data_IF_762138006480
#
_entry.id   IF_762138006480
#
_cell.length_a   1.000
_cell.length_b   1.000
_cell.length_c   1.000
_cell.angle_alpha   90.00
_cell.angle_beta   90.00
_cell.angle_gamma   90.00
#
_symmetry.space_group_name_H-M   'P 1'
#
loop_
_entity.id
_entity.type
_entity.pdbx_description
1 polymer ?
#
# COMPACT_ATOMS: atom_id res chain seq x y z
N UNK A 1 13.64 4.83 -30.70
CA UNK A 1 14.05 4.08 -29.59
C UNK A 1 15.39 5.58 -28.98
N UNK A 2 15.19 6.12 -27.92
CA UNK A 2 15.63 7.25 -27.51
C UNK A 2 15.85 7.05 -25.82
N UNK A 3 16.70 7.39 -25.21
CA UNK A 3 17.41 6.96 -23.95
C UNK A 3 17.42 8.56 -23.33
N UNK A 4 17.44 9.46 -23.89
CA UNK A 4 17.53 11.00 -23.36
C UNK A 4 16.82 11.19 -22.34
N UNK A 5 15.40 10.57 -21.69
CA UNK A 5 15.00 10.97 -20.34
C UNK A 5 15.90 9.53 -19.09
N UNK A 6 16.13 8.97 -19.65
CA UNK A 6 17.31 8.50 -18.75
C UNK A 6 18.42 8.99 -18.74
N UNK A 7 19.27 9.51 -19.19
CA UNK A 7 20.64 10.09 -19.36
C UNK A 7 20.42 11.44 -18.23
N UNK A 8 19.16 11.88 -19.09
CA UNK A 8 18.92 13.55 -17.68
C UNK A 8 18.25 13.08 -16.41
N UNK A 9 17.77 11.77 -16.30
CA UNK A 9 17.61 11.70 -14.40
C UNK A 9 18.90 11.41 -14.18
N UNK A 10 19.72 11.04 -14.49
CA UNK A 10 21.04 10.19 -14.04
C UNK A 10 21.51 11.55 -13.08
N UNK A 11 21.86 12.58 -13.46
CA UNK A 11 22.40 13.48 -12.70
C UNK A 11 21.85 14.38 -11.42
N UNK A 12 20.14 14.43 -11.70
CA UNK A 12 19.24 15.38 -10.99
C UNK A 12 19.37 13.94 -9.86
N UNK A 13 19.03 12.36 -9.85
CA UNK A 13 18.73 11.71 -9.17
C UNK A 13 20.21 11.31 -8.24
N UNK A 14 21.84 10.88 -8.93
CA UNK A 14 22.74 11.07 -8.77
C UNK A 14 23.75 12.13 -8.71
N UNK A 15 23.47 12.94 -7.80
CA UNK A 15 24.25 14.10 -7.73
C UNK A 15 25.71 14.06 -8.07
N UNK A 16 26.54 13.07 -7.20
CA UNK A 16 27.68 12.22 -6.67
C UNK A 16 28.47 11.50 -8.32
N UNK A 17 27.60 11.33 -9.09
CA UNK A 17 27.51 10.33 -10.05
C UNK A 17 28.97 11.01 -11.29
N UNK A 18 29.80 10.69 -11.22
CA UNK A 18 31.36 11.26 -12.90
C UNK A 18 31.40 10.19 -13.22
N UNK A 19 30.61 8.81 -13.35
CA UNK A 19 30.81 7.80 -14.48
C UNK A 19 29.78 7.25 -14.89
N UNK A 20 29.26 7.17 -15.98
CA UNK A 20 28.56 5.40 -16.34
C UNK A 20 29.23 4.83 -16.69
N UNK A 21 28.73 3.44 -16.96
CA UNK A 21 29.47 2.12 -16.99
C UNK A 21 27.87 1.45 -18.06
N UNK A 22 27.91 1.24 -19.22
CA UNK A 22 27.01 0.79 -20.22
C UNK A 22 27.16 -0.72 -20.51
N UNK A 23 26.43 -1.49 -19.92
CA UNK A 23 26.34 -3.11 -20.13
C UNK A 23 25.85 -3.41 -21.76
N UNK A 24 26.53 -3.96 -21.77
CA UNK A 24 26.09 -4.74 -23.67
C UNK A 24 26.38 -5.99 -23.65
N UNK A 25 25.70 -6.99 -24.46
CA UNK A 25 25.68 -8.35 -24.14
C UNK A 25 26.13 -8.56 -25.91
N UNK A 26 26.79 -9.90 -26.60
CA UNK A 26 26.78 -10.45 -27.89
C UNK A 26 25.85 -10.62 -28.33
N UNK A 27 24.68 -9.57 -28.50
CA UNK A 27 23.52 -9.95 -29.31
C UNK A 27 23.41 -8.68 -30.11
N UNK A 28 22.31 -8.95 -31.57
CA UNK A 28 22.69 -8.20 -32.67
C UNK A 28 21.50 -6.96 -31.80
N UNK A 29 20.21 -7.30 -30.39
CA UNK A 29 19.42 -6.40 -30.70
C UNK A 29 20.09 -5.01 -29.65
N UNK A 30 21.17 -5.72 -29.19
CA UNK A 30 21.83 -4.84 -27.61
C UNK A 30 22.96 -4.20 -28.22
N UNK A 31 23.34 -4.82 -29.59
CA UNK A 31 24.49 -3.73 -30.28
C UNK A 31 23.88 -2.52 -30.90
N UNK A 32 22.61 -3.11 -31.90
CA UNK A 32 21.66 -1.96 -32.45
C UNK A 32 21.19 -0.89 -31.14
N UNK A 33 20.77 -1.28 -30.13
CA UNK A 33 20.55 -0.03 -29.52
C UNK A 33 21.30 0.57 -28.90
N UNK A 34 22.78 0.01 -28.87
CA UNK A 34 24.12 0.39 -28.16
C UNK A 34 24.14 1.76 -29.29
N UNK A 35 24.27 1.69 -30.73
CA UNK A 35 24.24 2.00 -32.01
C UNK A 35 23.62 3.42 -31.78
N UNK A 36 22.56 3.34 -31.75
CA UNK A 36 21.27 4.08 -31.68
C UNK A 36 21.03 4.98 -30.55
N UNK A 37 21.95 5.28 -29.51
CA UNK A 37 22.33 5.51 -28.71
C UNK A 37 22.97 6.28 -28.41
N UNK A 38 24.17 6.15 -29.40
CA UNK A 38 25.79 6.53 -29.80
C UNK A 38 25.42 8.34 -29.49
N UNK A 39 24.55 8.72 -30.34
CA UNK A 39 24.28 10.33 -30.50
C UNK A 39 23.96 10.69 -29.18
N UNK A 40 22.95 10.56 -27.94
CA UNK A 40 22.31 10.82 -26.95
C UNK A 40 23.77 10.72 -25.84
N UNK A 41 24.60 9.38 -26.09
CA UNK A 41 25.29 9.35 -24.79
C UNK A 41 26.45 10.39 -25.12
N UNK A 42 26.93 10.65 -26.85
CA UNK A 42 27.66 11.48 -27.13
C UNK A 42 27.51 13.11 -26.49
N UNK A 43 26.23 13.17 -26.19
CA UNK A 43 25.96 14.78 -26.14
C UNK A 43 25.81 14.85 -24.31
N UNK A 44 26.31 13.85 -23.82
CA UNK A 44 25.94 14.04 -22.29
C UNK A 44 26.94 14.85 -22.00
N UNK A 45 26.82 15.01 -19.99
CA UNK A 45 27.51 16.10 -19.74
C UNK A 45 28.85 15.83 -19.82
N UNK A 46 29.79 16.84 -20.27
CA UNK A 46 31.50 16.47 -20.32
C UNK A 46 31.86 15.88 -18.95
N UNK A 47 31.40 16.39 -18.16
CA UNK A 47 31.92 15.35 -16.53
C UNK A 47 31.60 14.33 -16.07
N UNK A 48 30.58 14.06 -16.89
CA UNK A 48 30.52 11.81 -16.52
C UNK A 48 31.38 11.63 -17.74
N UNK A 49 32.50 10.57 -17.45
CA UNK A 49 33.34 9.57 -18.07
C UNK A 49 32.40 8.42 -18.42
N UNK A 50 32.24 8.38 -19.45
CA UNK A 50 31.18 7.13 -20.43
C UNK A 50 32.02 6.10 -20.66
N UNK A 51 32.02 4.81 -20.35
CA UNK A 51 32.44 3.61 -20.41
C UNK A 51 31.55 2.46 -20.95
N UNK A 52 31.81 2.01 -21.87
CA UNK A 52 31.06 0.52 -22.57
C UNK A 52 31.66 -0.53 -22.65
N UNK A 53 31.17 -1.18 -21.42
CA UNK A 53 31.54 -3.09 -21.69
C UNK A 53 30.53 -4.18 -22.56
N UNK A 54 31.22 -4.12 -23.08
CA UNK A 54 30.76 -4.67 -24.51
C UNK A 54 31.18 -6.26 -24.68
N UNK A 55 30.16 -7.03 -25.10
CA UNK A 55 30.66 -8.63 -25.35
C UNK A 55 32.04 -9.21 -24.88
N UNK A 56 31.99 -8.83 -23.32
CA UNK A 56 32.73 -9.58 -22.48
C UNK A 56 32.13 -11.19 -22.33
N UNK A 57 33.22 -12.21 -22.23
CA UNK A 57 32.79 -13.11 -21.36
C UNK A 57 32.88 -13.19 -19.73
N UNK A 58 32.32 -13.64 -19.12
CA UNK A 58 31.13 -13.51 -18.05
C UNK A 58 32.83 -13.32 -16.83
N UNK A 59 33.37 -14.06 -16.74
CA UNK A 59 34.94 -13.48 -16.14
C UNK A 59 35.14 -12.19 -16.34
N UNK A 60 35.30 -11.40 -17.42
CA UNK A 60 35.47 -10.58 -17.52
C UNK A 60 34.94 -9.23 -17.14
N UNK A 61 33.48 -9.44 -17.54
CA UNK A 61 32.18 -8.53 -17.28
C UNK A 61 32.58 -8.22 -15.77
N UNK A 62 32.36 -9.75 -14.83
CA UNK A 62 32.58 -9.80 -13.52
C UNK A 62 34.09 -8.67 -12.54
N UNK A 63 34.83 -9.05 -13.72
CA UNK A 63 36.23 -8.18 -12.97
C UNK A 63 35.88 -6.68 -13.64
N UNK A 64 35.73 -6.32 -14.43
CA UNK A 64 35.02 -4.84 -14.89
C UNK A 64 34.31 -4.43 -14.34
N UNK A 65 32.69 -4.96 -13.86
CA UNK A 65 32.41 -4.45 -13.08
C UNK A 65 32.83 -4.31 -11.38
N UNK A 66 33.29 -5.10 -10.83
CA UNK A 66 33.93 -5.18 -9.43
C UNK A 66 34.70 -4.20 -9.83
N UNK A 67 36.14 -3.41 -10.42
CA UNK A 67 37.03 -2.35 -10.64
C UNK A 67 36.05 -0.96 -10.84
N UNK A 68 34.88 -0.78 -11.25
CA UNK A 68 34.34 0.61 -10.99
C UNK A 68 33.97 0.81 -10.06
N UNK A 69 34.68 2.45 -9.78
CA UNK A 69 34.48 3.74 -9.52
C UNK A 69 32.77 3.37 -8.34
N UNK A 70 32.73 3.71 -6.78
CA UNK A 70 31.63 3.84 -6.63
C UNK A 70 30.71 4.94 -6.89
N UNK A 71 30.78 5.94 -7.41
CA UNK A 71 30.18 7.10 -8.01
C UNK A 71 29.69 6.40 -9.66
N UNK A 72 29.95 5.35 -9.81
CA UNK A 72 29.54 4.98 -11.44
C UNK A 72 28.13 4.59 -10.92
N UNK A 73 27.42 4.86 -12.34
CA UNK A 73 25.80 4.34 -12.77
C UNK A 73 25.67 3.54 -13.90
N UNK A 74 25.18 2.54 -13.65
CA UNK A 74 25.00 1.40 -14.56
C UNK A 74 24.09 1.63 -15.54
N UNK A 75 24.43 1.42 -16.75
CA UNK A 75 23.31 1.62 -17.98
C UNK A 75 22.88 0.38 -18.75
N UNK A 76 22.68 -1.01 -18.71
CA UNK A 76 22.38 -1.86 -19.09
C UNK A 76 21.16 -2.00 -19.86
N UNK A 77 21.69 -2.45 -21.59
CA UNK A 77 21.20 -3.15 -22.58
C UNK A 77 21.01 -4.18 -22.60
N UNK A 78 20.97 -4.82 -21.97
CA UNK A 78 21.12 -6.40 -21.98
C UNK A 78 22.42 -7.62 -22.03
N UNK A 79 22.17 -7.77 -20.63
CA UNK A 79 23.97 -8.54 -20.93
C UNK A 79 23.07 -10.41 -20.89
N UNK A 80 22.46 -10.48 -22.25
CA UNK A 80 21.73 -12.06 -22.64
C UNK A 80 23.34 -12.67 -22.83
N UNK A 81 23.78 -12.21 -23.90
CA UNK A 81 24.91 -13.53 -24.60
C UNK A 81 26.10 -12.81 -24.05
N UNK A 82 26.99 -13.82 -24.22
CA UNK A 82 28.78 -13.76 -23.71
C UNK A 82 29.63 -13.39 -25.23
N UNK A 83 30.75 -13.05 -24.94
CA UNK A 83 31.51 -13.09 -25.78
C UNK A 83 31.82 -14.43 -26.42
N UNK A 84 31.70 -15.93 -25.53
CA UNK A 84 32.02 -17.05 -25.43
C UNK A 84 30.88 -17.82 -25.94
N UNK A 85 30.10 -16.80 -26.46
CA UNK A 85 28.97 -17.79 -26.68
C UNK A 85 27.26 -18.40 -25.46
N UNK A 86 28.01 -17.88 -24.27
CA UNK A 86 26.60 -18.54 -23.29
C UNK A 86 25.69 -17.58 -23.04
N UNK A 87 24.76 -18.37 -23.16
CA UNK A 87 23.27 -17.45 -23.41
C UNK A 87 22.81 -17.72 -21.98
N UNK A 88 22.24 -16.16 -21.52
CA UNK A 88 21.45 -16.29 -20.46
C UNK A 88 19.69 -15.90 -20.59
N UNK A 89 19.03 -16.12 -19.75
CA UNK A 89 17.33 -15.56 -19.70
C UNK A 89 17.48 -13.79 -19.11
N UNK A 90 16.85 -13.52 -19.15
CA UNK A 90 16.54 -11.83 -18.56
C UNK A 90 16.73 -12.38 -17.15
N UNK A 91 15.94 -12.84 -16.37
CA UNK A 91 16.07 -13.32 -15.20
C UNK A 91 17.95 -13.38 -14.86
N UNK A 92 18.28 -14.64 -15.21
CA UNK A 92 19.69 -15.21 -14.99
C UNK A 92 20.77 -13.80 -15.30
N UNK A 93 20.33 -12.99 -15.77
CA UNK A 93 21.37 -12.24 -16.78
C UNK A 93 21.44 -11.40 -15.57
N UNK A 94 20.40 -10.51 -14.88
CA UNK A 94 20.13 -9.44 -14.10
C UNK A 94 20.63 -10.17 -12.63
N UNK A 95 20.33 -11.20 -12.40
CA UNK A 95 20.60 -12.38 -11.01
C UNK A 95 22.29 -12.45 -11.10
N UNK A 96 22.68 -12.12 -12.27
CA UNK A 96 24.73 -12.69 -12.21
C UNK A 96 24.98 -11.03 -12.51
N UNK A 97 24.84 -10.16 -13.15
CA UNK A 97 24.84 -8.49 -13.02
C UNK A 97 24.83 -8.04 -11.35
N UNK A 98 23.69 -8.26 -10.97
CA UNK A 98 23.68 -8.18 -9.48
C UNK A 98 24.28 -8.80 -7.95
N UNK A 99 24.76 -9.76 -8.79
CA UNK A 99 25.80 -10.48 -7.80
C UNK A 99 27.37 -10.21 -7.63
N UNK A 100 27.74 -9.75 -8.67
CA UNK A 100 28.63 -8.63 -9.10
C UNK A 100 29.19 -6.88 -8.97
N UNK A 101 27.90 -6.47 -8.88
CA UNK A 101 27.66 -4.85 -8.13
C UNK A 101 26.53 -4.53 -7.54
N UNK A 102 26.87 -3.53 -6.92
CA UNK A 102 25.71 -3.57 -5.79
C UNK A 102 25.21 -1.51 -6.33
N UNK A 103 26.06 -1.17 -7.88
CA UNK A 103 25.86 -0.06 -8.20
C UNK A 103 24.30 0.17 -8.55
N UNK A 104 24.13 1.50 -8.73
CA UNK A 104 22.53 1.85 -9.36
C UNK A 104 22.84 1.53 -10.80
N UNK A 105 21.33 0.49 -11.28
CA UNK A 105 21.53 0.19 -12.72
C UNK A 105 20.07 0.74 -13.08
N UNK A 106 20.49 1.35 -14.74
CA UNK A 106 19.46 1.81 -15.43
C UNK A 106 19.14 0.87 -16.67
N UNK A 107 18.09 0.73 -17.09
CA UNK A 107 17.75 -0.12 -18.16
C UNK A 107 16.85 0.78 -19.68
N UNK A 108 17.05 0.91 -20.79
CA UNK A 108 16.18 1.06 -21.77
C UNK A 108 14.48 0.33 -21.81
N UNK A 109 14.60 -1.03 -21.11
CA UNK A 109 13.36 -2.37 -20.95
C UNK A 109 13.06 -2.32 -20.37
N UNK A 110 11.90 -1.90 -20.19
CA UNK A 110 10.69 -2.44 -19.42
C UNK A 110 10.74 -3.84 -18.75
N UNK A 111 10.57 -4.76 -19.31
CA UNK A 111 11.23 -5.68 -18.70
C UNK A 111 11.34 -6.29 -17.85
N UNK A 112 12.74 -5.67 -17.85
CA UNK A 112 13.93 -5.43 -16.86
C UNK A 112 13.62 -4.70 -15.03
N UNK A 113 12.70 -3.76 -15.38
CA UNK A 113 11.79 -2.86 -13.71
C UNK A 113 11.43 -4.35 -13.13
N UNK A 114 11.45 -4.10 -11.63
CA UNK A 114 11.37 -4.97 -10.91
C UNK A 114 11.92 -6.07 -10.18
N UNK A 115 13.17 -6.39 -11.40
CA UNK A 115 14.12 -7.46 -11.00
C UNK A 115 15.82 -6.91 -10.66
N UNK A 116 15.77 -5.72 -9.53
CA UNK A 116 17.21 -5.03 -9.76
C UNK A 116 17.31 -3.99 -10.09
N UNK A 117 16.62 -3.93 -11.31
CA UNK A 117 16.85 -2.23 -12.02
C UNK A 117 16.54 -1.34 -11.16
N UNK A 118 17.19 -0.22 -10.92
CA UNK A 118 16.97 0.87 -10.21
C UNK A 118 15.75 2.04 -10.91
N UNK A 119 15.80 1.94 -12.30
CA UNK A 119 14.88 2.48 -13.07
C UNK A 119 14.86 2.34 -14.31
N UNK A 120 13.87 2.67 -15.41
CA UNK A 120 13.94 2.58 -17.00
C UNK A 120 13.00 3.46 -17.61
N UNK A 121 12.90 2.78 -18.58
CA UNK A 121 11.83 3.61 -20.28
C UNK A 121 10.76 2.41 -19.66
N UNK A 122 9.63 3.57 -19.64
CA UNK A 122 8.50 2.51 -20.11
C UNK A 122 8.11 2.42 -21.99
N UNK A 123 8.29 1.67 -22.42
CA UNK A 123 7.61 1.55 -23.64
C UNK A 123 6.33 1.10 -23.28
N UNK A 124 5.55 1.96 -23.89
CA UNK A 124 3.66 1.53 -23.80
C UNK A 124 3.41 0.32 -24.48
N UNK A 125 3.82 -0.66 -24.12
CA UNK A 125 3.27 -1.95 -24.96
C UNK A 125 1.74 -1.96 -24.80
N UNK A 126 0.84 -1.36 -24.24
CA UNK A 126 -0.33 -1.49 -24.20
C UNK A 126 -0.93 -0.52 -25.18
N UNK A 127 -0.15 0.60 -24.94
CA UNK A 127 -0.39 1.77 -26.26
C UNK A 127 -0.14 1.48 -27.78
N UNK A 128 0.76 0.56 -27.89
CA UNK A 128 0.99 -0.09 -28.76
C UNK A 128 0.31 -1.21 -29.53
N UNK A 129 -0.04 -1.61 -28.41
CA UNK A 129 -1.04 -2.89 -28.76
C UNK A 129 -2.63 -2.63 -29.10
N UNK A 130 -3.12 -1.62 -28.44
CA UNK A 130 -4.66 -0.51 -28.56
C UNK A 130 -4.35 -0.07 -30.04
N UNK A 131 -3.24 0.97 -30.17
CA UNK A 131 -3.00 1.32 -31.29
C UNK A 131 -3.18 0.39 -32.75
N UNK A 132 -2.37 -0.41 -32.82
CA UNK A 132 -2.13 -1.78 -33.61
C UNK A 132 -3.76 -2.32 -33.91
N UNK A 133 -4.27 -2.76 -32.90
CA UNK A 133 -5.71 -3.02 -33.38
C UNK A 133 -6.35 -1.81 -33.91
N UNK A 134 -6.47 -1.04 -33.47
CA UNK A 134 -7.71 0.44 -33.92
C UNK A 134 -6.78 0.18 -35.46
N UNK A 135 -5.66 0.35 -35.94
CA UNK A 135 -4.84 0.44 -37.20
C UNK A 135 -5.81 -1.08 -38.29
N UNK A 136 -5.29 -2.41 -37.70
CA UNK A 136 -6.22 -3.24 -38.29
C UNK A 136 -7.67 -2.98 -38.51
N UNK A 137 -8.71 -2.53 -37.44
CA UNK A 137 -9.97 -2.51 -37.48
C UNK A 137 -10.19 -1.68 -38.49
N UNK A 138 -9.18 0.02 -38.76
CA UNK A 138 -9.08 0.56 -39.91
C UNK A 138 -9.57 0.30 -41.16
N UNK A 139 -7.83 -0.37 -41.41
CA UNK A 139 -8.17 -1.02 -42.83
C UNK A 139 -9.05 -2.23 -43.12
N UNK A 140 -8.87 -2.74 -42.14
CA UNK A 140 -10.23 -3.64 -42.45
C UNK A 140 -11.99 -3.18 -42.58
N UNK A 141 -11.96 -1.76 -42.10
CA UNK A 141 -12.99 -1.29 -42.28
C UNK A 141 -13.07 -0.52 -43.99
N UNK A 142 -11.90 -0.24 -45.01
CA UNK A 142 -11.38 -0.30 -46.13
C UNK A 142 -10.77 0.96 -46.14
N UNK A 143 -10.17 1.67 -45.45
CA UNK A 143 -9.13 2.55 -45.14
C UNK A 143 -7.68 2.22 -45.76
N UNK A 144 -7.08 2.67 -46.86
CA UNK A 144 -5.82 2.08 -47.20
C UNK A 144 -4.70 2.38 -46.30
N UNK A 145 -3.93 1.32 -46.23
CA UNK A 145 -2.65 1.38 -45.32
C UNK A 145 -1.87 2.43 -45.50
N UNK A 146 -1.85 3.31 -46.67
CA UNK A 146 -0.40 3.97 -46.81
C UNK A 146 -1.64 5.43 -46.49
N UNK A 147 -2.70 5.89 -45.99
CA UNK A 147 -3.09 6.66 -45.50
C UNK A 147 -3.29 6.62 -44.13
N UNK A 148 -2.84 5.33 -43.13
CA UNK A 148 -2.83 5.81 -41.71
C UNK A 148 -1.24 6.32 -41.36
N UNK A 149 -0.95 7.62 -40.68
CA UNK A 149 -0.47 8.23 -40.30
C UNK A 149 0.44 7.38 -39.49
N UNK A 150 1.74 8.18 -39.41
CA UNK A 150 2.76 6.63 -38.63
C UNK A 150 2.56 7.57 -37.19
N UNK A 151 2.39 6.57 -36.09
CA UNK A 151 1.94 6.80 -35.01
C UNK A 151 3.40 7.08 -34.40
N UNK A 152 2.96 8.36 -33.68
CA UNK A 152 4.27 9.31 -32.75
C UNK A 152 4.30 9.19 -31.34
N UNK A 153 4.63 8.35 -30.62
CA UNK A 153 5.07 7.92 -29.36
C UNK A 153 4.91 9.50 -28.44
N UNK A 154 4.10 9.23 -27.77
CA UNK A 154 4.03 10.23 -26.24
C UNK A 154 5.44 10.08 -25.72
N UNK A 155 5.86 10.93 -25.00
CA UNK A 155 7.13 10.88 -24.44
C UNK A 155 7.36 9.78 -23.14
N UNK A 156 8.52 8.55 -23.04
CA UNK A 156 8.37 7.68 -22.74
C UNK A 156 8.46 8.74 -20.84
N UNK A 157 7.78 7.75 -20.13
CA UNK A 157 8.15 7.93 -18.49
C UNK A 157 9.00 7.10 -18.14
N UNK A 158 9.54 7.68 -17.44
CA UNK A 158 10.28 7.03 -16.35
C UNK A 158 9.58 6.21 -15.19
N UNK A 159 10.23 4.86 -15.15
CA UNK A 159 9.74 3.86 -13.71
C UNK A 159 10.64 3.71 -13.03
N UNK A 160 10.57 3.90 -11.65
CA UNK A 160 11.65 3.66 -10.53
C UNK A 160 11.08 2.40 -9.48
N UNK A 161 11.41 1.50 -9.12
CA UNK A 161 11.44 0.74 -8.80
C UNK A 161 11.45 0.95 -6.75
N UNK A 162 10.30 0.74 -6.29
CA UNK A 162 10.34 1.35 -4.92
C UNK A 162 11.50 0.64 -4.00
N UNK A 163 11.96 -0.35 -3.76
CA UNK A 163 12.63 -1.30 -3.37
C UNK A 163 14.23 -1.12 -3.43
N UNK A 164 14.54 -0.74 -4.88
CA UNK A 164 15.59 0.17 -5.14
C UNK A 164 16.16 1.65 -4.84
N UNK A 165 14.83 1.88 -4.65
CA UNK A 165 14.89 3.76 -4.37
C UNK A 165 15.28 3.64 -2.95
N UNK A 166 14.65 2.78 -2.07
CA UNK A 166 14.95 2.30 -0.32
C UNK A 166 16.49 2.21 -0.44
N UNK A 167 16.94 1.17 -1.45
CA UNK A 167 18.06 0.34 -1.28
C UNK A 167 19.22 1.22 -0.96
N UNK A 168 18.95 2.61 -2.07
CA UNK A 168 20.10 3.15 -2.76
C UNK A 168 19.72 4.75 -1.45
N UNK A 169 18.66 4.68 -0.86
CA UNK A 169 18.73 6.29 0.20
C UNK A 169 17.79 7.28 -1.23
N UNK A 170 17.53 6.55 -2.11
CA UNK A 170 17.05 8.05 -2.75
C UNK A 170 15.01 8.00 -1.98
N UNK A 171 15.32 9.32 -2.22
CA UNK A 171 13.73 10.33 -1.85
C UNK A 171 13.23 10.18 -2.87
N UNK A 172 11.62 10.00 -3.30
CA UNK A 172 11.16 10.13 -3.98
C UNK A 172 11.04 11.44 -4.29
N UNK A 173 10.83 12.38 -3.73
CA UNK A 173 11.39 14.02 -4.20
C UNK A 173 12.37 14.35 -5.07
N UNK A 174 13.47 13.64 -5.47
CA UNK A 174 14.29 13.97 -5.49
C UNK A 174 14.48 13.51 -7.46
N UNK A 175 13.00 12.22 -7.63
CA UNK A 175 12.90 12.38 -8.62
C UNK A 175 12.07 13.24 -9.60
N UNK A 176 13.14 12.74 -10.89
CA UNK A 176 12.01 13.71 -12.32
C UNK A 176 10.67 14.04 -11.83
N UNK A 177 10.02 14.78 -12.32
CA UNK A 177 8.75 15.28 -12.48
C UNK A 177 7.84 13.91 -13.15
N UNK A 178 6.82 13.69 -13.12
CA UNK A 178 6.26 12.38 -14.24
C UNK A 178 6.69 11.20 -13.93
N UNK A 179 7.88 11.33 -12.88
CA UNK A 179 8.33 9.22 -12.68
C UNK A 179 7.22 8.86 -12.54
N UNK A 180 7.13 7.76 -12.88
CA UNK A 180 6.17 6.36 -11.88
C UNK A 180 6.75 5.52 -11.08
N UNK A 181 6.03 5.16 -9.84
CA UNK A 181 7.00 4.23 -9.36
C UNK A 181 6.43 2.93 -8.70
N UNK A 182 6.52 2.11 -9.00
CA UNK A 182 6.30 0.42 -8.92
C UNK A 182 6.87 -0.50 -7.95
N UNK A 183 6.00 -1.36 -7.34
CA UNK A 183 6.96 -2.10 -6.16
C UNK A 183 6.52 -1.18 -4.84
N UNK A 184 5.93 -0.39 -4.76
CA UNK A 184 5.77 0.44 -3.75
C UNK A 184 4.41 -0.71 -2.88
N UNK A 185 5.40 -1.22 -1.35
CA UNK A 185 4.48 -1.79 -0.56
C UNK A 185 3.26 -1.42 0.04
N UNK A 186 2.25 -2.54 -0.11
CA UNK A 186 0.85 -2.05 0.13
C UNK A 186 0.88 -1.14 1.93
N UNK A 187 0.48 -0.14 1.50
CA UNK A 187 -0.34 0.35 2.99
C UNK A 187 -0.75 -0.76 4.13
N UNK A 188 -0.81 -1.21 5.28
CA UNK A 188 -1.14 -2.03 6.04
C UNK A 188 -2.66 -2.51 5.91
N UNK A 189 -3.60 -0.30 5.75
CA UNK A 189 -4.77 -0.59 5.56
C UNK A 189 -5.17 -1.22 4.14
N UNK A 190 -4.29 -1.02 3.11
CA UNK A 190 -4.77 -1.50 1.45
C UNK A 190 -4.61 -3.17 1.78
N UNK A 191 -3.45 -3.83 2.55
CA UNK A 191 -3.23 -5.19 2.49
C UNK A 191 -4.32 -6.06 3.63
N UNK A 192 -5.05 -4.86 4.45
CA UNK A 192 -6.06 -5.32 5.23
C UNK A 192 -7.37 -4.83 4.84
N UNK A 193 -7.83 -4.58 3.94
CA UNK A 193 -8.91 -3.57 4.15
C UNK A 193 -10.26 -4.71 3.70
N UNK A 194 -9.87 -5.86 3.80
CA UNK A 194 -11.07 -6.78 2.94
C UNK A 194 -11.43 -7.28 4.40
N UNK A 195 -10.44 -7.65 5.40
CA UNK A 195 -10.73 -8.13 6.72
C UNK A 195 -10.82 -6.92 8.05
N UNK A 196 -10.50 -5.75 7.58
CA UNK A 196 -10.45 -4.01 8.55
C UNK A 196 -11.90 -4.10 8.33
N UNK A 197 -12.93 -3.77 7.49
CA UNK A 197 -13.86 -3.56 7.17
C UNK A 197 -15.23 -4.24 7.90
N UNK A 198 -15.03 -5.46 8.30
CA UNK A 198 -16.10 -6.37 8.39
C UNK A 198 -15.86 -6.71 10.26
N UNK A 199 -14.67 -6.46 10.71
CA UNK A 199 -13.89 -6.30 12.42
C UNK A 199 -14.47 -5.28 12.50
N UNK A 200 -14.67 -4.01 11.92
CA UNK A 200 -15.12 -2.34 12.32
C UNK A 200 -16.22 -2.87 12.29
N UNK A 201 -17.11 -3.65 11.52
CA UNK A 201 -18.61 -3.54 11.84
C UNK A 201 -19.28 -4.61 12.91
N UNK A 202 -18.50 -5.87 13.43
CA UNK A 202 -18.57 -6.37 14.50
C UNK A 202 -18.25 -5.54 15.81
N UNK A 203 -17.54 -4.86 15.48
CA UNK A 203 -17.46 -4.25 16.66
C UNK A 203 -18.29 -2.98 16.79
N UNK A 204 -18.48 -2.77 16.12
CA UNK A 204 -19.44 -1.31 15.99
C UNK A 204 -20.84 -2.22 16.92
N UNK A 205 -21.64 -3.41 16.00
CA UNK A 205 -22.53 -4.40 16.23
C UNK A 205 -22.48 -4.85 18.24
N UNK A 206 -20.94 -5.01 18.12
CA UNK A 206 -20.85 -5.54 19.85
C UNK A 206 -20.83 -4.46 20.92
N UNK A 207 -20.76 -3.20 20.67
CA UNK A 207 -20.35 -1.70 21.67
C UNK A 207 -21.79 -1.32 21.59
N UNK A 208 -23.15 -1.94 20.57
CA UNK A 208 -24.49 -1.40 20.39
C UNK A 208 -25.36 -2.51 21.53
N UNK A 209 -24.61 -3.67 21.73
CA UNK A 209 -25.42 -4.27 22.20
C UNK A 209 -25.03 -4.23 23.79
N UNK A 210 -23.48 -3.63 24.25
CA UNK A 210 -23.23 -3.87 25.15
C UNK A 210 -23.97 -2.56 25.96
N UNK A 211 -24.29 -1.30 25.07
CA UNK A 211 -25.26 -0.10 25.53
C UNK A 211 -26.51 -0.17 25.92
N UNK A 212 -27.22 -1.31 25.25
CA UNK A 212 -28.08 -1.82 25.22
C UNK A 212 -28.45 -2.74 26.40
N UNK A 213 -27.43 -3.27 26.67
CA UNK A 213 -27.82 -4.19 27.93
C UNK A 213 -27.43 -3.31 28.94
N UNK A 214 -26.72 -2.13 29.41
CA UNK A 214 -26.08 -1.67 30.23
C UNK A 214 -28.12 -0.86 30.45
N UNK A 215 -28.52 0.05 29.60
CA UNK A 215 -29.45 0.45 29.01
C UNK A 215 -30.89 -0.58 30.01
N UNK A 216 -31.07 -1.90 29.92
CA UNK A 216 -31.85 -2.75 30.03
C UNK A 216 -31.71 -2.81 31.59
N UNK A 217 -30.31 -3.14 32.09
CA UNK A 217 -29.70 -3.14 33.58
C UNK A 217 -30.65 -2.12 34.23
N UNK A 218 -30.83 -0.83 33.51
CA UNK A 218 -30.49 0.87 34.59
C UNK A 218 -31.98 0.53 34.56
N UNK A 219 -32.89 -0.28 33.46
CA UNK A 219 -34.52 0.19 33.58
C UNK A 219 -34.92 -0.68 34.16
N UNK A 220 -34.02 -2.01 34.67
CA UNK A 220 -34.57 -3.00 35.56
C UNK A 220 -34.33 -2.56 37.06
N UNK A 221 -33.13 -2.16 37.03
CA UNK A 221 -32.82 -1.53 38.72
C UNK A 221 -33.89 -0.30 39.23
N UNK A 222 -33.99 0.35 38.29
CA UNK A 222 -35.16 1.44 38.51
C UNK A 222 -36.35 0.97 39.01
N UNK A 223 -36.86 -0.29 37.87
CA UNK A 223 -38.11 -0.65 38.00
C UNK A 223 -37.92 -1.69 39.25
N UNK A 224 -37.21 -2.40 39.76
CA UNK A 224 -37.33 -2.98 41.19
C UNK A 224 -37.06 -2.22 42.38
N UNK A 225 -36.71 -0.66 42.48
CA UNK A 225 -36.15 0.50 43.51
C UNK A 225 -37.93 0.70 43.59
N UNK A 226 -38.29 1.15 42.26
CA UNK A 226 -40.05 1.53 42.75
C UNK A 226 -40.85 0.43 43.26
N UNK A 227 -40.72 -0.63 42.72
CA UNK A 227 -41.65 -1.72 43.42
C UNK A 227 -40.95 -1.70 44.62
N UNK A 228 -39.82 -1.44 45.00
CA UNK A 228 -39.77 -2.07 46.75
C UNK A 228 -39.75 -0.72 47.82
N UNK A 229 -40.07 0.32 47.12
CA UNK A 229 -40.53 2.20 47.64
C UNK A 229 -42.35 1.70 47.45
N UNK A 230 -42.38 1.14 46.46
CA UNK A 230 -44.39 0.62 46.82
C UNK A 230 -44.37 0.10 47.80
N UNK A 231 -44.03 -1.67 48.06
CA UNK A 231 -44.07 -2.67 48.96
C UNK A 231 -43.79 -1.61 50.62
N UNK A 232 -42.80 -1.07 50.57
CA UNK A 232 -42.65 -0.27 51.83
C UNK A 232 -43.72 0.61 52.32
N UNK A 233 -44.13 1.22 51.56
CA UNK A 233 -45.22 2.31 51.86
C UNK A 233 -46.71 1.58 52.10
N UNK A 234 -47.16 0.55 50.91
CA UNK A 234 -48.18 -0.83 51.22
C UNK A 234 -47.44 -1.37 52.94
N UNK A 235 -46.68 -1.19 53.37
CA UNK A 235 -46.28 -2.46 54.83
C UNK A 235 -46.34 -1.22 55.81
N UNK A 236 -46.26 -0.20 55.65
CA UNK A 236 -46.54 0.90 56.36
C UNK A 236 -48.26 1.04 56.73
N UNK A 237 -48.75 1.69 55.25
CA UNK A 237 -49.70 1.99 55.54
C UNK A 237 -51.07 0.75 56.83
N UNK A 238 -50.42 -0.51 56.68
CA UNK A 238 -50.65 -2.15 56.91
C UNK A 238 -50.78 -1.82 58.64
N UNK A 239 -49.27 -1.70 58.88
CA UNK A 239 -48.78 -1.20 60.05
C UNK A 239 -49.51 -0.40 60.91
N UNK A 240 -50.08 0.93 59.76
CA UNK A 240 -50.87 2.04 60.62
C UNK A 240 -52.45 1.37 60.62
N UNK A 241 -52.67 0.78 60.03
CA UNK A 241 -54.26 0.45 60.26
C UNK A 241 -54.45 -1.00 61.06
N UNK A 242 -53.06 -1.84 61.21
CA UNK A 242 -53.44 -2.75 62.49
C UNK A 242 -53.26 -1.95 63.51
N UNK A 243 -52.17 -0.86 63.78
CA UNK A 243 -52.52 -0.22 65.28
C UNK A 243 -53.76 0.95 65.40
N UNK A 244 -54.49 1.24 64.60
CA UNK A 244 -55.86 1.80 64.51
C UNK A 244 -57.10 0.89 65.50
N UNK A 245 -56.76 -0.24 64.72
CA UNK A 245 -57.60 -1.27 65.01
C UNK A 245 -57.46 -1.77 66.32
N UNK A 246 -55.97 -1.99 66.56
CA UNK A 246 -55.83 -2.53 68.19
C UNK A 246 -56.20 -1.16 69.16
N UNK A 247 -56.07 -0.23 68.81
CA UNK A 247 -56.69 1.22 69.65
C UNK A 247 -57.96 0.94 69.93
N UNK A 248 -58.88 0.90 69.15
CA UNK A 248 -60.39 0.57 68.79
C UNK A 248 -60.72 -0.14 69.76
N UNK A 249 -60.33 -1.35 69.45
CA UNK A 249 -60.18 -2.78 70.03
C UNK A 249 -59.86 -2.54 71.80
N UNK A 250 -58.48 -2.10 72.43
CA UNK A 250 -57.96 -1.68 73.65
C UNK A 250 -59.64 -0.19 74.42
N UNK A 251 -59.81 0.40 73.35
CA UNK A 251 -60.73 1.28 73.79
C UNK A 251 -62.39 0.90 73.91
N UNK A 252 -62.71 0.21 72.90
CA UNK A 252 -64.21 -0.93 73.77
C UNK A 252 -64.03 -1.66 74.77
N UNK A 253 -62.57 -2.20 74.94
CA UNK A 253 -62.49 -3.04 76.15
C UNK A 253 -62.51 -2.21 77.37
N UNK A 254 -61.92 -1.21 77.73
CA UNK A 254 -61.92 -0.25 78.51
C UNK A 254 -63.11 0.21 78.69
N UNK A 255 -64.15 0.68 77.81
CA UNK A 255 -65.73 1.23 78.17
C UNK A 255 -66.11 -0.24 78.69
N UNK A 256 -65.98 -1.47 78.08
CA UNK A 256 -66.69 -2.53 79.05
C UNK A 256 -66.13 -3.09 80.29
N UNK A 257 -64.78 -2.55 80.57
CA UNK A 257 -64.54 -2.64 81.97
C UNK A 257 -64.49 -1.18 82.92
N UNK A 258 -64.65 -0.62 82.40
CA UNK A 258 -65.64 0.46 82.94
C UNK A 258 -67.16 0.23 82.86
N UNK A 259 -67.78 0.08 82.43
CA UNK A 259 -69.28 -0.06 82.50
C UNK A 259 -69.85 -1.27 83.92
N UNK A 260 -68.80 -2.59 83.75
CA UNK A 260 -69.04 -3.54 84.73
C UNK A 260 -68.62 -2.72 86.10
N UNK A 261 -67.90 -1.86 86.23
CA UNK A 261 -67.15 -1.59 87.63
C UNK A 261 -68.26 -0.38 88.15
N UNK A 262 -68.36 0.27 87.17
CA UNK A 262 -69.71 1.09 87.60
C UNK A 262 -71.20 0.14 88.12
N UNK A 263 -71.28 -0.86 87.17
CA UNK A 263 -72.86 -1.92 87.50
C UNK A 263 -71.90 -2.38 89.16
N UNK A 264 -70.48 -3.26 89.09
CA UNK A 264 -70.44 -3.70 91.01
C UNK A 264 -70.61 -2.50 91.78
N UNK A 265 -70.10 -1.52 91.61
CA UNK A 265 -70.13 -0.56 92.92
C UNK A 265 -71.63 0.08 92.85
N UNK A 266 -72.57 -0.22 92.20
CA UNK A 266 -73.84 0.30 92.25
C UNK A 266 -74.97 -1.16 92.83
N UNK A 267 -74.13 -2.45 93.30
CA UNK A 267 -74.76 -3.24 94.13
C UNK A 267 -74.56 -2.94 95.62
#
# INVERSE_FOLDING_TARGET
>A
FSIHRILESIPLVHTEARHLAIICGDTTSARTALRQAAPELAAMDPGITVRTLSALPAQAMRKALEELPRDTVLLNFGYYRTADGQSYSMKESLQRLRSWTDLPMYSPWSGQLGKGVLAGQCEFNEFHAVHAAHMVLSILGGTPPDTIPLLHEPSPHLIYDHAMLTRYGISESDLPPDSVIINRPLSFYEQHRAALLPAMTVMLVLFGIILLLMYLLRVKQRSEALLRQEKAVLAQANALERRSQLERRMEAIGRMAGGITHDVNNI
#
